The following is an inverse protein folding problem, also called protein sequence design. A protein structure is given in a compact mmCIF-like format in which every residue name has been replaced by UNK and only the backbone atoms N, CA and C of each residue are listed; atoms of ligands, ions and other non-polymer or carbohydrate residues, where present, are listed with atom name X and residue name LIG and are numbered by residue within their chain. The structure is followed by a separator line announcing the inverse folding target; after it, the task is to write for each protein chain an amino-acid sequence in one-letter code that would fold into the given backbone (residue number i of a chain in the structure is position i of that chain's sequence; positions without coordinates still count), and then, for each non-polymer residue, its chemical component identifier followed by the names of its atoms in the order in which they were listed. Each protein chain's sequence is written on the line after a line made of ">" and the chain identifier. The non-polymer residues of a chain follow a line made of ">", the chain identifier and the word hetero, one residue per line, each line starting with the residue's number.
data_IF_177117240533
#
_entry.id   IF_177117240533
#
_cell.length_a   1.000
_cell.length_b   1.000
_cell.length_c   1.000
_cell.angle_alpha   90.00
_cell.angle_beta   90.00
_cell.angle_gamma   90.00
#
_symmetry.space_group_name_H-M   'P 1'
#
loop_
_entity.id
_entity.type
_entity.pdbx_description
1 polymer ?
#
# COMPACT_ATOMS: atom_id res chain seq x y z
N UNK A 1 -10.21 3.16 11.10
CA UNK A 1 -9.27 4.18 11.04
C UNK A 1 -9.11 4.52 9.16
N UNK A 2 -9.19 5.98 9.82
CA UNK A 2 -9.18 6.68 7.93
C UNK A 2 -8.24 6.15 7.05
N UNK A 3 -8.42 6.09 5.80
CA UNK A 3 -7.48 5.69 4.78
C UNK A 3 -7.95 6.26 3.53
N UNK A 4 -7.06 6.21 2.43
CA UNK A 4 -7.32 6.36 1.51
C UNK A 4 -6.95 5.54 0.03
N UNK A 5 -8.22 5.73 -0.77
CA UNK A 5 -7.48 4.46 -1.59
C UNK A 5 -7.66 5.38 -3.15
N UNK A 6 -6.78 4.61 -3.65
CA UNK A 6 -5.61 5.50 -4.79
C UNK A 6 -5.66 4.56 -5.89
N UNK A 7 -6.41 4.99 -7.41
CA UNK A 7 -6.43 4.50 -7.72
C UNK A 7 -5.45 4.80 -9.16
N UNK A 8 -4.26 3.98 -9.29
CA UNK A 8 -3.09 4.11 -10.22
C UNK A 8 -2.91 4.28 -11.37
N UNK A 9 -4.44 3.04 -11.88
CA UNK A 9 -4.15 3.28 -13.11
C UNK A 9 -4.47 4.63 -13.81
N UNK A 10 -5.28 5.29 -12.72
CA UNK A 10 -5.90 7.05 -13.65
C UNK A 10 -4.92 7.90 -12.94
N UNK A 11 -3.60 7.64 -12.67
CA UNK A 11 -2.36 8.64 -11.72
C UNK A 11 -1.59 7.93 -11.86
N UNK A 12 -0.70 8.69 -12.95
CA UNK A 12 0.38 8.28 -13.00
C UNK A 12 1.76 8.58 -12.46
N UNK A 13 1.51 9.68 -11.77
CA UNK A 13 2.57 9.88 -10.77
C UNK A 13 2.30 8.88 -9.03
N UNK A 14 0.93 8.31 -8.85
CA UNK A 14 0.90 7.70 -7.32
C UNK A 14 1.24 6.43 -7.83
N UNK A 15 1.12 6.03 -9.42
CA UNK A 15 1.67 4.53 -10.06
C UNK A 15 3.31 4.45 -9.86
N UNK A 16 3.79 5.51 -10.19
CA UNK A 16 5.54 5.95 -9.96
C UNK A 16 6.01 5.65 -8.41
N UNK A 17 5.03 6.53 -7.76
CA UNK A 17 5.81 6.53 -6.46
C UNK A 17 4.78 4.94 -5.86
N UNK A 18 3.87 4.62 -6.31
CA UNK A 18 3.71 3.02 -5.74
C UNK A 18 4.63 2.13 -6.33
N UNK A 19 5.39 1.97 -7.33
CA UNK A 19 6.64 0.99 -7.71
C UNK A 19 7.89 1.94 -6.82
N UNK A 20 7.56 3.12 -6.97
CA UNK A 20 9.17 2.89 -6.07
C UNK A 20 9.00 3.05 -4.64
N UNK A 21 8.42 2.76 -4.27
CA UNK A 21 8.11 2.79 -2.68
C UNK A 21 7.99 0.81 -1.97
N UNK A 22 7.62 0.29 -2.93
CA UNK A 22 7.18 -1.18 -3.09
C UNK A 22 8.01 -1.76 -4.10
N UNK A 23 8.95 -1.26 -5.12
CA UNK A 23 9.40 -2.28 -6.23
C UNK A 23 8.94 -2.98 -6.99
N UNK A 24 6.97 -3.00 -6.56
CA UNK A 24 6.42 -3.75 -7.79
C UNK A 24 5.54 -2.68 -8.35
N UNK A 25 5.57 -3.10 -9.98
CA UNK A 25 4.23 -2.44 -11.06
C UNK A 25 3.25 -2.74 -10.71
N UNK A 26 2.84 -3.91 -10.18
CA UNK A 26 1.24 -4.01 -9.68
C UNK A 26 0.67 -3.92 -8.41
N UNK A 27 -1.05 -3.53 -8.42
CA UNK A 27 -1.67 -3.60 -7.02
C UNK A 27 -1.88 -5.02 -6.66
N UNK A 28 -2.63 -5.36 -5.22
CA UNK A 28 -2.32 -4.05 -4.12
C UNK A 28 -1.26 -4.16 -3.78
N UNK A 29 -1.01 -2.66 -3.61
CA UNK A 29 -0.01 -2.19 -2.57
C UNK A 29 -0.90 -1.41 -1.55
N UNK A 30 -0.29 -1.52 -0.11
CA UNK A 30 -0.57 -0.87 1.21
C UNK A 30 0.46 -0.17 1.57
N UNK A 31 0.71 1.04 2.14
CA UNK A 31 1.09 2.32 2.86
C UNK A 31 0.76 2.19 4.02
N UNK A 32 1.30 2.14 5.31
CA UNK A 32 0.52 2.47 6.74
C UNK A 32 2.11 3.02 7.48
N UNK A 33 1.75 3.97 7.89
CA UNK A 33 2.39 4.97 8.51
C UNK A 33 3.98 4.62 8.02
N UNK A 34 4.25 4.63 6.81
CA UNK A 34 5.88 4.28 6.26
C UNK A 34 6.10 2.61 5.46
N UNK A 35 5.56 1.79 6.38
CA UNK A 35 5.62 0.71 6.04
C UNK A 35 5.11 0.20 4.62
N UNK A 36 5.68 -0.69 3.92
CA UNK A 36 5.03 -1.05 2.54
C UNK A 36 4.66 -2.32 2.68
N UNK A 37 3.30 -3.09 2.70
CA UNK A 37 3.27 -3.99 2.26
C UNK A 37 2.67 -4.49 0.78
N UNK A 38 3.38 -5.22 -0.02
CA UNK A 38 2.98 -5.62 -1.40
C UNK A 38 1.86 -6.76 -1.23
N UNK A 39 0.85 -6.57 -1.83
CA UNK A 39 0.02 -7.26 -2.20
C UNK A 39 -0.92 -7.44 -0.88
N UNK A 40 -1.56 -8.21 -0.91
CA UNK A 40 -2.63 -8.62 0.53
C UNK A 40 -2.29 -9.26 1.53
N UNK A 41 -1.72 -8.96 2.69
CA UNK A 41 -1.01 -9.63 4.06
C UNK A 41 -1.68 -9.37 4.99
N UNK A 42 -3.02 -9.96 5.23
CA UNK A 42 -3.67 -9.85 6.36
C UNK A 42 -3.16 -9.35 8.15
N UNK A 43 -2.23 -10.85 8.46
CA UNK A 43 -1.43 -10.77 9.42
C UNK A 43 -0.67 -9.47 9.69
N UNK A 44 0.37 -9.45 8.57
CA UNK A 44 1.07 -8.26 8.89
C UNK A 44 0.30 -7.12 8.65
N UNK A 45 -0.67 -6.87 8.20
CA UNK A 45 -1.31 -5.70 8.36
C UNK A 45 -2.13 -5.22 9.55
N UNK A 46 -2.81 -6.08 10.19
CA UNK A 46 -3.36 -6.49 11.38
C UNK A 46 -1.86 -5.96 12.90
N UNK A 47 -0.85 -6.63 12.03
CA UNK A 47 0.15 -5.82 13.39
C UNK A 47 0.86 -4.73 13.51
N UNK A 48 1.01 -4.18 11.99
CA UNK A 48 1.01 -2.85 11.79
C UNK A 48 0.19 -1.96 12.68
N UNK A 49 -0.93 -2.35 12.37
CA UNK A 49 -2.42 -1.50 12.69
C UNK A 49 -2.81 -1.71 14.02
N UNK A 50 -1.83 -2.73 15.19
CA UNK A 50 -1.84 -2.63 16.47
C UNK A 50 -3.36 -3.50 16.65
N UNK A 51 -3.99 -4.54 15.81
CA UNK A 51 -5.45 -4.90 15.44
C UNK A 51 -5.28 -6.42 16.42
N UNK A 52 -5.81 -6.56 17.92
CA UNK A 52 -6.03 -8.39 17.92
C UNK A 52 -6.75 -8.71 17.37
#
# INVERSE_FOLDING_TARGET
>A
LPFQEIDVSQNEHELEKMVAISGQMGVPVVEIDGNVVVGFDKQRIDEILNLK
#
